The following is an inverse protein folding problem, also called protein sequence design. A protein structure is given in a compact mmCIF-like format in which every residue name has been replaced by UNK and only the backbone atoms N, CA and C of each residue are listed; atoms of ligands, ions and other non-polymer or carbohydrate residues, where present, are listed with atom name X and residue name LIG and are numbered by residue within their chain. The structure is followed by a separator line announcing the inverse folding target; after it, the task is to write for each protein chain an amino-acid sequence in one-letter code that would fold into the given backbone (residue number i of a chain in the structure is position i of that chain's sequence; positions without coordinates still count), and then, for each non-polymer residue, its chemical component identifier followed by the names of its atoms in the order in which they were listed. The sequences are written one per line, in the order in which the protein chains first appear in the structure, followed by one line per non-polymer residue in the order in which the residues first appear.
data_IF_030627181814
#
_entry.id   IF_030627181814
#
_cell.length_a   1.000
_cell.length_b   1.000
_cell.length_c   1.000
_cell.angle_alpha   90.00
_cell.angle_beta   90.00
_cell.angle_gamma   90.00
#
_symmetry.space_group_name_H-M   'P 1'
#
loop_
_entity.id
_entity.type
_entity.pdbx_description
1 polymer ?
#
# COMPACT_ATOMS: atom_id res chain seq x y z
N UNK A 1 0.82 24.50 3.62
CA UNK A 1 0.85 23.21 4.71
C UNK A 1 0.40 22.15 3.55
N UNK A 2 1.40 20.77 3.95
CA UNK A 2 0.90 19.50 3.28
C UNK A 2 0.01 19.18 4.23
N UNK A 3 -0.88 18.42 4.10
CA UNK A 3 -1.76 17.62 4.95
C UNK A 3 -0.69 16.68 5.54
N UNK A 4 -0.96 16.48 6.97
CA UNK A 4 -0.25 15.32 7.33
C UNK A 4 -1.23 14.33 7.87
N UNK A 5 -1.05 13.32 6.65
CA UNK A 5 -2.18 12.31 6.58
C UNK A 5 -1.37 10.75 7.49
N UNK A 6 -0.71 10.72 7.27
CA UNK A 6 0.38 9.66 8.44
C UNK A 6 -0.37 9.69 9.38
N UNK A 7 -0.98 8.47 10.32
CA UNK A 7 -0.39 8.29 11.84
C UNK A 7 0.65 8.17 12.34
N UNK A 8 0.80 8.83 13.64
CA UNK A 8 2.17 8.36 14.43
C UNK A 8 2.96 7.17 14.30
N UNK A 9 2.06 5.47 14.40
CA UNK A 9 2.41 4.52 13.96
C UNK A 9 3.35 4.55 12.89
N UNK A 10 3.09 4.92 12.20
CA UNK A 10 3.08 4.84 10.21
C UNK A 10 4.54 5.65 10.80
N UNK A 11 4.95 6.89 10.79
CA UNK A 11 5.74 7.96 11.01
C UNK A 11 6.79 7.61 11.23
N UNK A 12 6.83 6.80 12.77
CA UNK A 12 7.91 5.80 13.36
C UNK A 12 8.27 4.85 12.57
N UNK A 13 7.73 4.20 12.20
CA UNK A 13 7.99 3.04 11.39
C UNK A 13 9.00 3.63 9.82
N UNK A 14 8.27 4.75 9.22
CA UNK A 14 8.74 5.29 8.05
C UNK A 14 10.17 6.18 8.67
N UNK A 15 10.68 6.60 9.74
CA UNK A 15 11.83 7.28 10.36
C UNK A 15 12.70 6.13 10.74
N UNK A 16 12.53 5.49 11.40
CA UNK A 16 13.49 3.67 11.11
C UNK A 16 13.70 3.51 10.03
N UNK A 17 12.99 3.52 9.29
CA UNK A 17 13.46 1.99 7.98
C UNK A 17 14.30 3.08 7.04
N UNK A 18 14.08 4.66 6.84
CA UNK A 18 14.79 6.01 6.27
C UNK A 18 16.47 5.61 7.10
N UNK A 19 16.52 5.71 8.17
CA UNK A 19 17.86 5.38 8.65
C UNK A 19 18.32 3.88 8.55
N UNK A 20 18.00 2.90 7.85
CA UNK A 20 18.46 1.73 7.21
C UNK A 20 18.39 1.41 5.98
N UNK A 21 17.54 1.73 5.29
CA UNK A 21 16.90 1.67 3.80
C UNK A 21 17.85 3.30 3.19
N UNK A 22 18.63 2.56 1.71
CA UNK A 22 19.32 3.62 1.07
C UNK A 22 18.03 5.00 0.50
N UNK A 23 18.88 6.40 0.55
CA UNK A 23 17.67 7.07 0.19
C UNK A 23 17.44 7.11 -1.21
N UNK A 24 16.56 7.18 -2.16
CA UNK A 24 16.12 7.64 -3.23
C UNK A 24 15.60 8.73 -3.17
N UNK A 25 15.91 9.89 -4.65
CA UNK A 25 15.82 10.71 -5.21
C UNK A 25 14.52 10.90 -5.52
N UNK A 26 13.25 11.40 -5.67
CA UNK A 26 12.32 11.49 -6.33
C UNK A 26 12.65 12.99 -6.73
N UNK A 27 12.10 12.78 -8.59
CA UNK A 27 12.46 13.99 -9.04
C UNK A 27 11.21 14.46 -9.36
N UNK A 28 10.49 16.06 -9.31
CA UNK A 28 9.29 16.15 -9.57
C UNK A 28 9.41 17.04 -10.72
N UNK A 29 9.16 16.85 -12.20
CA UNK A 29 8.98 17.44 -13.07
C UNK A 29 8.86 18.96 -13.23
N UNK A 30 7.14 18.67 -12.50
CA UNK A 30 6.21 19.49 -12.60
C UNK A 30 5.41 19.69 -11.20
N UNK A 31 5.41 20.82 -10.83
CA UNK A 31 4.35 21.13 -9.54
C UNK A 31 3.19 21.30 -10.07
N UNK A 32 2.29 20.06 -9.15
CA UNK A 32 1.13 20.38 -9.56
C UNK A 32 0.25 19.79 -8.28
N UNK A 33 -1.09 21.07 -8.00
CA UNK A 33 -1.55 21.20 -6.93
C UNK A 33 -2.52 20.18 -6.30
N UNK A 34 -2.26 20.06 -5.08
CA UNK A 34 -3.12 19.22 -4.61
C UNK A 34 -4.65 19.91 -4.48
N UNK A 35 -5.22 18.91 -4.22
CA UNK A 35 -5.20 16.93 -4.20
C UNK A 35 -5.78 16.84 -5.63
N UNK A 36 -4.72 15.67 -6.14
CA UNK A 36 -4.31 14.95 -6.70
C UNK A 36 -4.77 13.22 -6.62
N UNK A 37 -4.68 12.66 -7.82
CA UNK A 37 -4.61 11.02 -7.79
C UNK A 37 -3.11 10.87 -8.77
N UNK A 38 -2.56 10.50 -8.24
CA UNK A 38 -1.26 9.80 -8.84
C UNK A 38 -1.80 8.52 -9.66
N UNK A 39 -1.05 8.18 -10.58
CA UNK A 39 -0.61 6.77 -11.06
C UNK A 39 0.51 6.20 -10.91
N UNK A 40 0.60 5.15 -10.30
CA UNK A 40 2.32 4.55 -10.58
C UNK A 40 1.87 3.16 -10.82
N UNK A 41 2.55 2.74 -11.53
CA UNK A 41 3.13 1.11 -11.72
C UNK A 41 3.58 0.50 -10.74
N UNK A 42 3.02 -0.94 -10.55
CA UNK A 42 3.15 -1.50 -9.18
C UNK A 42 3.99 -2.89 -10.00
N UNK A 43 5.28 -2.51 -9.82
CA UNK A 43 6.25 -3.15 -10.04
C UNK A 43 6.78 -3.97 -8.67
N UNK A 44 6.19 -5.07 -8.27
CA UNK A 44 6.04 -5.98 -6.94
C UNK A 44 6.13 -4.78 -6.18
N UNK A 45 6.88 -5.22 -4.88
CA UNK A 45 6.22 -4.43 -3.19
C UNK A 45 7.45 -3.20 -3.29
N UNK A 46 8.29 -2.89 -4.23
CA UNK A 46 9.08 -1.59 -4.18
C UNK A 46 8.81 -0.43 -4.76
N UNK A 47 7.88 -0.12 -5.55
CA UNK A 47 7.45 1.56 -5.75
C UNK A 47 6.49 1.37 -4.78
N UNK A 48 5.31 0.97 -4.24
CA UNK A 48 4.49 1.29 -2.90
C UNK A 48 5.45 1.68 -2.11
N UNK A 49 6.61 0.47 -1.35
CA UNK A 49 7.25 0.71 -0.39
C UNK A 49 8.38 2.01 -1.10
N UNK A 50 9.08 2.62 -2.13
CA UNK A 50 9.69 3.78 -2.01
C UNK A 50 8.90 5.22 -1.95
N UNK A 51 7.58 4.97 -2.74
CA UNK A 51 6.33 6.37 -2.46
C UNK A 51 6.42 6.21 -0.62
N UNK A 52 5.79 5.84 -0.11
CA UNK A 52 5.41 5.50 0.90
C UNK A 52 6.66 5.96 1.89
N UNK A 53 7.95 5.86 1.72
CA UNK A 53 9.45 6.50 2.33
C UNK A 53 9.52 7.82 1.82
N UNK A 54 9.87 7.64 0.65
CA UNK A 54 10.59 8.83 0.17
C UNK A 54 9.86 9.79 -0.89
N UNK A 55 8.66 9.54 -0.95
CA UNK A 55 7.82 10.91 -1.86
C UNK A 55 7.51 11.82 -0.75
N UNK A 56 7.45 13.03 -1.16
CA UNK A 56 7.94 14.52 -0.80
C UNK A 56 6.17 14.50 0.22
N UNK A 57 5.57 14.27 -0.22
CA UNK A 57 4.24 14.35 0.34
C UNK A 57 3.16 13.22 1.05
N UNK A 58 2.73 13.26 1.84
CA UNK A 58 1.53 12.04 2.19
C UNK A 58 0.61 11.92 1.32
N UNK A 59 0.52 10.50 1.12
CA UNK A 59 -0.31 10.02 -0.15
C UNK A 59 -1.13 8.96 0.82
N UNK A 60 -2.25 9.01 0.19
CA UNK A 60 -3.43 8.22 0.19
C UNK A 60 -3.37 6.90 -0.82
N UNK A 61 -2.88 5.54 -0.20
CA UNK A 61 -2.39 5.07 -1.00
C UNK A 61 -3.88 4.06 -1.26
N UNK A 62 -4.31 3.35 -2.26
CA UNK A 62 -5.19 1.85 -2.54
C UNK A 62 -4.22 0.91 -2.40
N UNK A 63 -5.00 0.17 -1.26
CA UNK A 63 -3.97 -1.28 -0.50
C UNK A 63 -5.26 -2.25 -0.66
N UNK A 64 -4.74 -3.64 -1.14
CA UNK A 64 -5.93 -4.87 -1.12
C UNK A 64 -6.55 -5.07 0.25
N UNK A 65 -7.71 -4.70 0.32
CA UNK A 65 -8.56 -4.65 1.95
C UNK A 65 -8.08 -5.77 2.42
N UNK A 66 -7.61 -7.04 2.16
CA UNK A 66 -7.06 -8.15 2.77
C UNK A 66 -6.12 -7.19 4.01
N UNK A 67 -5.13 -6.57 3.47
CA UNK A 67 -3.95 -5.98 3.92
C UNK A 67 -4.44 -5.49 4.87
N UNK A 68 -5.41 -4.58 5.52
CA UNK A 68 -5.86 -3.57 6.12
C UNK A 68 -6.98 -4.13 6.94
N UNK A 69 -7.09 -5.97 7.17
CA UNK A 69 -7.97 -6.41 8.22
C UNK A 69 -6.56 -7.51 8.63
N UNK A 70 -6.10 -7.22 9.97
CA UNK A 70 -5.35 -8.36 10.49
C UNK A 70 -5.52 -9.98 9.58
N UNK A 71 -6.97 -10.61 10.09
CA UNK A 71 -7.26 -11.64 10.21
C UNK A 71 -7.37 -11.99 8.53
N UNK A 72 -8.18 -11.68 7.91
CA UNK A 72 -7.65 -11.81 6.07
C UNK A 72 -5.89 -11.51 5.99
N UNK A 73 -5.53 -10.65 6.06
CA UNK A 73 -3.67 -10.49 6.16
C UNK A 73 -3.03 -11.78 6.36
N UNK A 74 -3.27 -12.29 7.30
CA UNK A 74 -2.62 -13.24 8.80
C UNK A 74 -3.11 -14.75 7.85
N UNK A 75 -4.43 -14.74 7.22
CA UNK A 75 -4.52 -16.00 6.22
C UNK A 75 -3.95 -16.00 4.57
N UNK A 76 -3.87 -14.51 4.13
CA UNK A 76 -3.44 -14.21 3.21
C UNK A 76 -1.70 -14.75 2.64
N UNK A 77 -1.16 -14.63 4.18
CA UNK A 77 0.36 -14.93 4.35
C UNK A 77 0.55 -15.79 4.61
N UNK A 78 -0.64 -16.81 5.52
CA UNK A 78 -0.69 -18.36 5.93
C UNK A 78 -0.80 -19.61 4.25
N UNK A 79 -1.57 -19.06 3.79
CA UNK A 79 -2.14 -19.91 2.83
C UNK A 79 -1.97 -19.15 1.07
N UNK A 80 -1.31 -18.05 0.95
CA UNK A 80 -0.51 -17.97 -0.16
C UNK A 80 0.60 -17.59 0.26
N UNK A 81 1.34 -16.75 0.77
CA UNK A 81 2.71 -16.03 0.37
C UNK A 81 3.44 -16.90 0.63
N UNK A 82 3.19 -17.70 2.25
CA UNK A 82 4.39 -18.53 2.93
C UNK A 82 4.13 -19.86 2.27
N UNK A 83 2.82 -20.47 2.13
CA UNK A 83 2.82 -21.77 1.89
C UNK A 83 2.58 -22.17 0.25
N UNK A 84 1.77 -21.37 -0.37
CA UNK A 84 1.66 -21.31 -1.98
C UNK A 84 2.92 -21.08 -2.38
N UNK A 85 3.69 -19.98 -2.79
CA UNK A 85 4.16 -18.92 -3.42
C UNK A 85 6.04 -19.52 -2.77
N UNK A 86 5.90 -19.66 -1.46
CA UNK A 86 6.94 -19.80 -0.86
C UNK A 86 7.55 -21.29 -0.70
N UNK A 87 6.70 -22.26 -1.09
CA UNK A 87 6.53 -23.42 -0.46
C UNK A 87 6.54 -23.63 1.20
N UNK A 88 6.35 -22.81 2.06
CA UNK A 88 6.65 -23.34 3.47
C UNK A 88 5.74 -24.25 4.13
N UNK A 89 6.29 -24.89 5.02
CA UNK A 89 5.42 -26.10 6.28
C UNK A 89 4.57 -25.04 6.45
N UNK A 90 3.18 -25.11 6.43
CA UNK A 90 2.00 -24.99 7.01
C UNK A 90 2.52 -24.09 8.64
N UNK A 91 2.74 -24.65 9.60
CA UNK A 91 2.63 -24.58 10.94
C UNK A 91 4.35 -23.41 10.91
N UNK A 92 5.07 -23.59 10.28
CA UNK A 92 6.31 -22.69 9.91
C UNK A 92 5.60 -21.10 9.54
N UNK A 93 4.31 -21.13 8.53
CA UNK A 93 4.04 -20.10 8.12
C UNK A 93 2.93 -19.52 8.97
N UNK A 94 2.63 -19.97 9.50
CA UNK A 94 1.62 -19.51 10.50
C UNK A 94 1.96 -18.80 11.62
N UNK A 95 3.25 -19.09 12.57
CA UNK A 95 4.11 -18.83 13.11
C UNK A 95 4.78 -17.54 13.22
N UNK A 96 5.36 -17.21 11.63
CA UNK A 96 6.26 -16.33 10.98
C UNK A 96 4.40 -15.16 10.12
N UNK A 97 3.31 -15.90 10.22
CA UNK A 97 2.60 -14.67 9.93
C UNK A 97 1.91 -13.88 10.59
N UNK A 98 1.98 -14.68 12.21
CA UNK A 98 1.18 -14.16 13.23
C UNK A 98 1.78 -12.75 13.35
N UNK A 99 3.00 -12.49 13.83
CA UNK A 99 3.96 -11.04 14.31
C UNK A 99 3.18 -10.69 12.99
N UNK A 100 3.41 -10.70 11.72
CA UNK A 100 3.61 -9.85 10.30
C UNK A 100 2.25 -9.36 9.80
N UNK A 101 1.60 -10.10 10.44
CA UNK A 101 0.08 -10.07 9.99
C UNK A 101 -0.70 -8.55 10.95
N UNK A 102 0.07 -8.74 12.28
CA UNK A 102 -0.20 -7.93 13.37
C UNK A 102 0.41 -6.38 12.42
N UNK A 103 1.88 -6.30 12.34
CA UNK A 103 2.33 -5.32 11.93
C UNK A 103 1.96 -4.48 10.88
N UNK A 104 1.64 -5.33 9.92
CA UNK A 104 1.55 -4.86 8.61
C UNK A 104 0.10 -3.92 8.51
N UNK A 105 -0.86 -4.92 9.15
CA UNK A 105 -2.52 -4.41 9.11
C UNK A 105 -2.29 -3.15 9.57
N UNK A 106 -1.43 -3.41 11.13
CA UNK A 106 -1.36 -1.67 11.82
C UNK A 106 -0.62 -0.70 11.38
N UNK A 107 0.03 -0.88 10.26
CA UNK A 107 1.20 -0.15 9.94
C UNK A 107 0.11 0.53 8.69
N UNK A 108 -0.09 -0.40 8.14
CA UNK A 108 -1.27 0.31 6.24
C UNK A 108 -2.27 0.65 7.07
N UNK A 109 -3.28 0.44 8.18
CA UNK A 109 -4.28 1.33 8.71
C UNK A 109 -3.57 3.14 9.15
N UNK A 110 -2.61 2.54 9.54
CA UNK A 110 -2.04 3.98 10.46
C UNK A 110 -1.16 5.28 9.21
N UNK A 111 -0.80 4.64 7.96
CA UNK A 111 -0.86 5.03 6.67
C UNK A 111 -2.13 5.68 6.04
N UNK A 112 -3.14 5.34 6.72
CA UNK A 112 -4.41 5.60 6.18
C UNK A 112 -4.88 5.41 4.65
N UNK A 113 -4.18 3.92 4.60
CA UNK A 113 -4.76 2.89 3.24
C UNK A 113 -5.91 3.05 2.97
N UNK A 114 -6.68 3.38 1.61
CA UNK A 114 -7.59 3.31 1.11
C UNK A 114 -8.08 1.75 0.92
N UNK A 115 -8.85 0.79 1.31
CA UNK A 115 -9.18 -0.49 0.71
C UNK A 115 -9.59 -0.54 -0.65
N UNK A 116 -9.14 -1.77 -1.01
CA UNK A 116 -9.55 -1.83 -3.02
C UNK A 116 -10.46 -3.56 -2.41
N UNK A 117 -11.36 -3.25 -2.90
CA UNK A 117 -11.89 -4.80 -3.11
C UNK A 117 -12.44 -5.38 -4.57
N UNK A 118 -11.32 -5.62 -5.09
CA UNK A 118 -11.30 -6.39 -6.61
C UNK A 118 -12.43 -7.51 -6.37
N UNK A 119 -13.13 -7.56 -7.58
CA UNK A 119 -14.07 -8.17 -7.85
C UNK A 119 -15.60 -8.02 -7.14
N UNK A 120 -15.59 -7.45 -6.73
CA UNK A 120 -16.56 -7.40 -5.79
C UNK A 120 -17.77 -5.38 -6.05
N UNK A 121 -19.11 -5.53 -5.90
CA UNK A 121 -19.37 -4.31 -6.13
C UNK A 121 -19.48 -3.51 -4.37
N UNK A 122 -18.70 -3.94 -3.49
CA UNK A 122 -17.79 -3.52 -2.71
C UNK A 122 -16.75 -1.78 -3.31
N UNK A 123 -16.06 -2.34 -4.31
CA UNK A 123 -15.12 -1.67 -4.99
C UNK A 123 -15.97 -0.10 -5.27
N UNK A 124 -17.33 0.31 -5.30
CA UNK A 124 -17.76 1.50 -5.03
C UNK A 124 -17.56 2.31 -3.68
N UNK A 125 -17.20 1.44 -2.99
CA UNK A 125 -16.95 2.28 -1.19
C UNK A 125 -15.46 2.64 -1.78
N UNK A 126 -14.83 1.71 -2.33
CA UNK A 126 -12.82 2.42 -2.59
C UNK A 126 -13.26 3.81 -2.98
N UNK A 127 -13.71 4.05 -4.45
CA UNK A 127 -14.08 5.02 -4.87
C UNK A 127 -14.58 6.31 -4.02
N UNK A 128 -15.94 6.47 -3.07
CA UNK A 128 -16.16 6.72 -2.40
C UNK A 128 -15.31 7.31 -0.96
N UNK A 129 -14.45 6.68 -0.57
CA UNK A 129 -13.12 6.76 0.26
C UNK A 129 -12.08 7.90 -0.27
N UNK A 130 -12.11 7.44 -1.59
CA UNK A 130 -11.06 8.01 -2.28
C UNK A 130 -11.51 9.74 -2.95
N UNK A 131 -12.59 9.67 -3.32
CA UNK A 131 -13.39 11.51 -3.91
C UNK A 131 -13.83 12.00 -1.91
N UNK A 132 -13.96 11.60 -0.68
CA UNK A 132 -13.74 12.04 0.29
C UNK A 132 -12.35 12.26 0.66
N UNK A 133 -11.06 11.75 0.53
CA UNK A 133 -9.83 12.13 1.04
C UNK A 133 -9.47 13.03 -0.11
N UNK A 134 -10.03 13.25 -1.46
CA UNK A 134 -9.64 14.45 -2.19
C UNK A 134 -10.52 15.65 -1.86
N UNK A 135 -11.84 15.58 -1.10
CA UNK A 135 -12.00 16.57 -0.71
C UNK A 135 -12.08 17.21 0.48
N UNK A 136 -10.89 16.38 1.10
CA UNK A 136 -10.10 16.49 2.00
C UNK A 136 -8.67 17.59 2.25
N UNK A 137 -8.49 17.69 0.91
CA UNK A 137 -7.24 17.71 0.05
C UNK A 137 -6.28 16.90 0.70
N UNK A 138 -6.47 15.53 0.62
CA UNK A 138 -5.18 14.35 0.76
C UNK A 138 -5.47 14.05 -0.78
N UNK A 139 -4.12 14.30 -1.02
CA UNK A 139 -3.59 13.37 -2.53
C UNK A 139 -3.96 11.53 -2.52
N UNK A 140 -4.21 11.46 -3.60
CA UNK A 140 -4.31 9.42 -3.52
C UNK A 140 -3.10 9.30 -4.49
N UNK A 141 -2.94 7.83 -4.02
CA UNK A 141 -2.41 7.12 -5.29
C UNK A 141 -2.54 5.75 -5.16
N UNK A 142 -2.41 5.11 -6.86
CA UNK A 142 -3.11 4.11 -7.30
C UNK A 142 -2.28 3.42 -7.93
N UNK A 143 -2.45 2.06 -8.32
CA UNK A 143 -1.27 1.11 -8.80
C UNK A 143 -2.53 0.08 -9.75
N UNK A 144 -2.42 0.71 -10.55
CA UNK A 144 -3.47 0.19 -11.69
C UNK A 144 -3.48 -1.38 -12.14
N UNK A 145 -1.82 -1.80 -12.40
CA UNK A 145 -0.93 -3.19 -12.61
C UNK A 145 -1.26 -4.04 -11.68
N UNK A 146 -1.77 -5.36 -11.86
CA UNK A 146 -2.00 -6.39 -11.15
C UNK A 146 -0.92 -7.56 -11.39
N UNK A 147 -0.64 -7.97 -12.39
CA UNK A 147 0.14 -8.46 -12.20
C UNK A 147 1.76 -8.78 -12.30
N UNK A 148 2.43 -9.43 -11.06
CA UNK A 148 3.49 -9.26 -10.50
C UNK A 148 4.87 -10.05 -11.51
N UNK A 149 4.27 -10.71 -12.47
CA UNK A 149 4.82 -11.65 -13.43
C UNK A 149 5.22 -10.89 -14.36
N UNK A 150 4.05 -10.20 -14.70
CA UNK A 150 4.02 -9.06 -15.74
C UNK A 150 5.33 -8.12 -16.08
N UNK A 151 5.93 -8.19 -16.69
CA UNK A 151 7.39 -6.96 -17.35
C UNK A 151 6.66 -5.94 -18.29
N UNK A 152 5.69 -6.51 -19.19
CA UNK A 152 5.36 -5.56 -19.87
C UNK A 152 4.14 -4.31 -19.18
N UNK A 153 4.79 -2.88 -19.68
CA UNK A 153 3.73 -2.18 -19.54
C UNK A 153 1.90 -1.98 -18.94
N UNK A 154 1.54 -3.16 -19.67
CA UNK A 154 0.16 -3.04 -19.81
C UNK A 154 -0.82 -3.16 -18.73
N UNK A 155 -1.35 -2.23 -18.58
CA UNK A 155 -2.68 -2.46 -17.27
C UNK A 155 -3.14 -3.59 -17.75
N UNK A 156 -3.52 -4.63 -16.85
CA UNK A 156 -4.83 -5.42 -16.84
C UNK A 156 -5.23 -5.21 -15.79
N UNK A 157 -7.23 -4.89 -16.71
CA UNK A 157 -8.32 -5.10 -15.83
C UNK A 157 -8.16 -4.26 -14.34
N UNK A 158 -8.40 -2.86 -14.76
CA UNK A 158 -8.99 -1.78 -13.72
C UNK A 158 -10.81 -2.39 -13.44
#
# INVERSE_FOLDING_TARGET
MASRVYGKFFRISQWIVRKIYPAYNVLIHEQIKDPVVYVSHHQNLFNPFIIYLWFPKDLRTWILHVFLDRKACFRQYVDYTFTKRMGMNRTIAKICAYPLSFFIAHLLKSGKGIPVYRGSKKIFNTFRLTVEALKRGESVVIYPTVDYTDTSNETKDM
#
